data_IF_027496245320
#
_entry.id   IF_027496245320
#
_cell.length_a   1.000
_cell.length_b   1.000
_cell.length_c   1.000
_cell.angle_alpha   90.00
_cell.angle_beta   90.00
_cell.angle_gamma   90.00
#
_symmetry.space_group_name_H-M   'P 1'
#
loop_
_entity.id
_entity.type
_entity.pdbx_description
1 polymer ?
#
# COMPACT_ATOMS: atom_id res chain seq x y z
N UNK A 1 28.99 -22.22 2.42
CA UNK A 1 28.46 -22.71 1.22
C UNK A 1 27.36 -21.97 0.61
N UNK A 2 27.72 -21.46 -0.25
CA UNK A 2 26.46 -20.46 -1.06
C UNK A 2 25.80 -21.43 -1.67
N UNK A 3 23.93 -21.64 -1.72
CA UNK A 3 23.00 -21.89 -2.24
C UNK A 3 23.31 -21.37 -3.89
N UNK A 4 23.34 -22.07 -4.67
CA UNK A 4 22.93 -21.78 -5.85
C UNK A 4 21.71 -20.86 -6.56
N UNK A 5 22.02 -19.79 -7.54
CA UNK A 5 20.78 -19.29 -7.83
C UNK A 5 19.57 -19.52 -8.60
N UNK A 6 19.57 -21.30 -8.27
CA UNK A 6 18.65 -22.10 -9.04
C UNK A 6 17.39 -21.78 -8.16
N UNK A 7 16.80 -21.77 -7.20
CA UNK A 7 15.51 -22.02 -6.92
C UNK A 7 14.83 -20.90 -7.60
N UNK A 8 14.97 -19.64 -8.24
CA UNK A 8 14.46 -18.82 -8.47
C UNK A 8 14.27 -18.85 -10.69
N UNK A 9 15.28 -19.55 -10.82
CA UNK A 9 14.89 -20.26 -11.97
C UNK A 9 13.96 -21.21 -11.83
N UNK A 10 13.52 -22.02 -11.33
CA UNK A 10 12.39 -22.88 -11.12
C UNK A 10 11.17 -21.95 -10.96
N UNK A 11 11.09 -20.96 -10.14
CA UNK A 11 9.87 -20.03 -9.93
C UNK A 11 9.72 -19.68 -11.18
N UNK A 12 10.73 -18.66 -11.90
CA UNK A 12 10.71 -18.40 -13.21
C UNK A 12 9.90 -19.53 -14.39
N UNK A 13 10.35 -20.43 -14.28
CA UNK A 13 9.38 -21.50 -15.39
C UNK A 13 8.35 -21.53 -14.90
N UNK A 14 7.84 -21.94 -13.69
CA UNK A 14 6.53 -21.69 -13.64
C UNK A 14 5.46 -20.60 -13.58
N UNK A 15 6.05 -19.66 -13.34
CA UNK A 15 5.46 -18.17 -13.91
C UNK A 15 5.49 -17.77 -15.38
N UNK A 16 6.15 -18.76 -15.62
CA UNK A 16 6.31 -18.37 -17.91
C UNK A 16 6.89 -17.12 -17.71
N UNK A 17 7.96 -16.60 -17.08
CA UNK A 17 8.65 -15.52 -17.73
C UNK A 17 10.10 -15.47 -18.18
N UNK A 18 10.30 -16.90 -18.71
CA UNK A 18 11.23 -17.40 -18.80
C UNK A 18 10.92 -17.12 -20.36
N UNK A 19 11.73 -16.38 -21.32
CA UNK A 19 11.55 -16.97 -22.63
C UNK A 19 11.97 -18.30 -23.47
N UNK A 20 11.71 -18.32 -24.61
CA UNK A 20 11.79 -19.84 -25.21
C UNK A 20 13.08 -20.58 -25.27
N UNK A 21 14.39 -19.67 -25.38
CA UNK A 21 15.52 -20.09 -25.44
C UNK A 21 16.10 -20.35 -23.91
N UNK A 22 15.73 -19.84 -22.91
CA UNK A 22 15.92 -20.29 -21.51
C UNK A 22 14.98 -21.09 -20.88
N UNK A 23 13.91 -21.17 -21.43
CA UNK A 23 12.88 -22.29 -21.04
C UNK A 23 13.23 -23.86 -21.65
N UNK A 24 13.70 -23.47 -22.99
CA UNK A 24 14.39 -24.87 -23.73
C UNK A 24 15.60 -24.68 -22.67
N UNK A 25 16.65 -24.66 -22.27
CA UNK A 25 17.93 -24.83 -21.50
C UNK A 25 17.11 -24.86 -19.82
N UNK A 26 16.13 -24.65 -19.76
CA UNK A 26 16.04 -25.51 -18.41
C UNK A 26 15.16 -26.70 -18.08
N UNK A 27 14.42 -26.74 -19.29
CA UNK A 27 13.83 -28.19 -19.98
C UNK A 27 14.39 -29.00 -19.68
N UNK A 28 16.01 -29.09 -20.64
CA UNK A 28 17.11 -29.60 -20.89
C UNK A 28 17.97 -29.90 -19.46
N UNK A 29 17.56 -29.40 -18.13
CA UNK A 29 18.28 -28.98 -17.40
C UNK A 29 17.76 -30.14 -16.19
N UNK A 30 15.95 -29.73 -16.73
CA UNK A 30 14.88 -31.11 -15.79
C UNK A 30 15.11 -32.73 -16.24
N UNK A 31 15.85 -32.35 -17.37
CA UNK A 31 15.80 -34.23 -18.03
C UNK A 31 16.94 -34.55 -17.75
N UNK A 32 18.09 -33.62 -17.11
CA UNK A 32 19.15 -34.29 -16.81
C UNK A 32 19.09 -34.61 -14.58
N UNK A 33 18.87 -33.83 -14.38
CA UNK A 33 18.38 -33.94 -13.02
C UNK A 33 17.09 -33.97 -12.44
N UNK A 34 17.19 -35.35 -11.67
CA UNK A 34 15.90 -35.94 -10.95
C UNK A 34 15.35 -35.55 -9.91
N UNK A 35 16.66 -34.54 -9.17
CA UNK A 35 15.71 -33.98 -7.78
C UNK A 35 15.39 -32.84 -8.32
N UNK A 36 15.73 -32.02 -9.04
CA UNK A 36 15.02 -30.87 -9.69
C UNK A 36 13.57 -31.19 -10.33
N UNK A 37 13.43 -32.25 -11.01
CA UNK A 37 12.28 -32.46 -11.35
C UNK A 37 10.94 -32.82 -10.52
N UNK A 38 11.54 -33.92 -9.44
CA UNK A 38 10.53 -33.96 -8.40
C UNK A 38 10.16 -32.93 -8.22
N UNK A 39 10.88 -31.84 -7.79
CA UNK A 39 10.75 -30.69 -7.14
C UNK A 39 9.74 -30.15 -7.76
N UNK A 40 10.14 -29.60 -9.34
CA UNK A 40 9.07 -29.03 -10.36
C UNK A 40 7.90 -29.59 -10.43
N UNK A 41 7.30 -30.92 -10.30
CA UNK A 41 6.73 -31.66 -10.52
C UNK A 41 5.53 -31.88 -9.22
N UNK A 42 6.47 -31.45 -7.85
CA UNK A 42 5.42 -30.76 -6.37
C UNK A 42 4.84 -29.89 -6.85
N UNK A 43 5.74 -28.72 -7.12
CA UNK A 43 5.08 -27.49 -7.49
C UNK A 43 4.14 -27.33 -8.24
N UNK A 44 4.29 -27.84 -9.32
CA UNK A 44 2.90 -28.05 -10.48
C UNK A 44 1.67 -28.28 -9.89
N UNK A 45 1.79 -29.95 -8.82
CA UNK A 45 0.33 -30.36 -8.57
C UNK A 45 0.23 -29.52 -7.27
N UNK A 46 0.86 -29.01 -6.77
CA UNK A 46 0.66 -27.93 -5.71
C UNK A 46 -0.38 -26.60 -6.12
N UNK A 47 0.25 -26.49 -7.75
CA UNK A 47 -0.11 -24.98 -8.46
C UNK A 47 -1.67 -25.53 -8.59
N UNK A 48 -1.93 -26.97 -9.25
CA UNK A 48 -3.01 -27.70 -10.07
C UNK A 48 -4.00 -27.50 -8.37
N UNK A 49 -3.57 -27.98 -7.50
CA UNK A 49 -4.86 -28.11 -6.18
C UNK A 49 -5.37 -26.96 -5.88
N UNK A 50 -3.94 -25.69 -6.00
CA UNK A 50 -4.82 -24.46 -5.18
C UNK A 50 -6.23 -24.08 -6.41
N UNK A 51 -5.63 -24.48 -7.62
CA UNK A 51 -6.35 -23.63 -8.93
C UNK A 51 -7.55 -24.48 -8.56
N UNK A 52 -7.41 -25.96 -8.47
CA UNK A 52 -8.95 -26.55 -8.19
C UNK A 52 -9.85 -26.15 -7.35
N UNK A 53 -8.92 -25.87 -5.88
CA UNK A 53 -9.56 -25.24 -4.62
C UNK A 53 -9.94 -23.89 -4.40
N UNK A 54 -9.83 -23.28 -5.46
CA UNK A 54 -10.36 -21.40 -5.61
C UNK A 54 -11.31 -21.77 -6.62
N UNK A 55 -12.57 -21.11 -6.17
CA UNK A 55 -13.29 -20.72 -7.22
C UNK A 55 -12.95 -20.25 -8.50
N UNK A 56 -13.64 -20.32 -9.77
CA UNK A 56 -13.18 -19.96 -10.69
C UNK A 56 -13.57 -18.16 -10.88
N UNK A 57 -14.81 -18.25 -10.70
CA UNK A 57 -15.12 -16.57 -10.24
C UNK A 57 -15.43 -16.21 -8.92
N UNK A 58 -14.85 -15.28 -7.95
CA UNK A 58 -14.97 -15.02 -6.62
C UNK A 58 -15.67 -13.57 -7.24
N UNK A 59 -17.04 -13.02 -6.95
CA UNK A 59 -17.13 -11.69 -7.15
C UNK A 59 -16.60 -10.97 -5.69
N UNK A 60 -15.39 -9.56 -6.93
CA UNK A 60 -14.99 -9.12 -6.37
C UNK A 60 -15.56 -8.23 -5.30
N UNK A 61 -15.23 -8.63 -4.19
CA UNK A 61 -16.24 -7.41 -2.90
C UNK A 61 -15.70 -6.07 -3.38
N UNK A 62 -17.04 -4.93 -3.78
CA UNK A 62 -16.75 -3.84 -3.77
C UNK A 62 -15.79 -3.76 -5.13
N UNK A 63 -16.18 -4.64 -6.36
CA UNK A 63 -15.74 -4.46 -7.73
C UNK A 63 -15.60 -2.46 -8.41
N UNK A 64 -16.74 -1.86 -8.01
CA UNK A 64 -16.89 -0.80 -8.35
C UNK A 64 -15.85 0.61 -7.51
N UNK A 65 -15.46 -0.10 -6.07
CA UNK A 65 -14.59 0.52 -5.46
C UNK A 65 -12.97 -0.02 -5.83
N UNK A 66 -12.65 -0.93 -5.95
CA UNK A 66 -11.33 -1.25 -6.96
C UNK A 66 -11.22 -0.72 -8.22
N UNK A 67 -12.34 -0.93 -9.07
CA UNK A 67 -12.44 -0.08 -10.12
C UNK A 67 -11.93 1.49 -9.63
N UNK A 68 -12.36 2.30 -9.20
CA UNK A 68 -12.34 3.35 -8.57
C UNK A 68 -10.83 3.70 -8.05
N UNK A 69 -10.16 2.97 -7.36
CA UNK A 69 -8.92 3.27 -7.11
C UNK A 69 -7.85 2.89 -8.24
N UNK A 70 -7.87 1.90 -8.93
CA UNK A 70 -7.60 1.93 -10.55
C UNK A 70 -7.48 3.06 -11.00
N UNK A 71 -8.24 3.48 -11.41
CA UNK A 71 -8.72 4.83 -11.94
C UNK A 71 -7.83 5.94 -11.61
N UNK A 72 -8.50 6.37 -10.11
CA UNK A 72 -7.82 7.35 -9.42
C UNK A 72 -5.89 7.04 -9.75
N UNK A 73 -5.46 5.83 -9.82
CA UNK A 73 -4.21 5.89 -9.57
C UNK A 73 -3.64 6.06 -11.12
N UNK A 74 -4.48 5.54 -11.85
CA UNK A 74 -3.61 5.51 -13.53
C UNK A 74 -4.09 7.33 -13.55
N UNK A 75 -4.73 8.08 -13.23
CA UNK A 75 -5.12 9.66 -13.59
C UNK A 75 -3.89 10.17 -12.65
N UNK A 76 -3.99 9.95 -11.34
CA UNK A 76 -2.16 9.87 -10.79
C UNK A 76 -1.11 10.17 -11.25
N UNK A 77 -0.73 8.64 -12.18
CA UNK A 77 0.11 7.81 -12.56
C UNK A 77 0.50 8.88 -13.74
N UNK A 78 -0.55 9.45 -14.69
CA UNK A 78 -0.57 9.83 -16.29
C UNK A 78 -0.20 11.16 -15.55
N UNK A 79 1.48 11.57 -16.20
CA UNK A 79 1.90 12.74 -16.51
C UNK A 79 1.21 13.66 -17.08
N UNK A 80 0.98 15.00 -16.37
CA UNK A 80 0.23 16.07 -17.14
C UNK A 80 0.92 16.48 -18.27
N UNK A 81 0.26 16.02 -19.66
CA UNK A 81 0.96 16.71 -20.88
C UNK A 81 1.58 17.95 -20.68
N UNK A 82 3.01 18.29 -20.86
CA UNK A 82 3.62 19.22 -21.24
C UNK A 82 2.61 20.51 -21.37
N UNK A 83 2.39 21.81 -20.62
CA UNK A 83 1.91 22.40 -21.32
C UNK A 83 3.01 22.95 -22.43
N UNK A 84 2.77 24.44 -23.24
CA UNK A 84 3.75 24.44 -24.04
C UNK A 84 4.78 25.14 -24.12
N UNK A 85 5.79 25.29 -22.60
CA UNK A 85 6.73 25.81 -22.57
C UNK A 85 7.76 26.50 -23.49
N UNK A 86 7.73 28.08 -23.79
CA UNK A 86 8.35 28.42 -24.56
C UNK A 86 9.61 28.21 -24.98
N UNK A 87 10.41 28.01 -26.21
CA UNK A 87 11.28 27.65 -26.30
C UNK A 87 12.67 27.95 -25.83
N UNK A 88 12.79 27.33 -24.88
CA UNK A 88 14.55 27.47 -24.21
C UNK A 88 15.53 27.19 -24.97
N UNK A 89 16.61 27.91 -25.41
CA UNK A 89 17.47 27.64 -26.18
C UNK A 89 18.37 26.70 -25.38
N UNK A 90 18.77 25.64 -26.45
CA UNK A 90 19.85 24.22 -26.50
C UNK A 90 21.01 24.72 -26.05
N UNK A 91 21.57 26.00 -26.07
CA UNK A 91 22.67 26.75 -25.40
C UNK A 91 22.94 26.74 -24.06
N UNK A 92 21.91 26.45 -23.38
CA UNK A 92 22.03 26.07 -21.82
C UNK A 92 22.24 25.11 -21.42
N UNK A 93 22.49 24.15 -21.60
CA UNK A 93 23.42 22.73 -21.81
C UNK A 93 24.94 22.71 -21.28
N UNK A 94 25.37 23.76 -21.76
CA UNK A 94 26.71 24.03 -21.66
C UNK A 94 27.63 24.82 -20.62
N UNK A 95 26.81 25.27 -19.96
CA UNK A 95 26.99 25.64 -18.63
C UNK A 95 26.87 25.14 -17.40
N UNK A 96 27.66 23.89 -16.57
CA UNK A 96 27.49 23.45 -16.01
C UNK A 96 28.91 22.17 -15.30
N UNK A 97 30.49 22.73 -14.87
CA UNK A 97 30.80 22.41 -14.54
C UNK A 97 31.17 21.19 -13.56
N UNK A 98 31.51 20.03 -13.45
CA UNK A 98 31.89 19.49 -11.82
C UNK A 98 31.02 18.23 -12.30
N UNK A 99 32.16 16.65 -12.36
CA UNK A 99 31.70 15.66 -11.19
C UNK A 99 30.51 15.17 -11.21
N UNK A 100 29.96 13.98 -11.79
CA UNK A 100 31.05 12.38 -11.96
C UNK A 100 30.93 12.12 -10.66
N UNK A 101 29.60 11.18 -10.15
CA UNK A 101 29.88 9.50 -10.35
C UNK A 101 29.18 8.80 -10.22
N UNK A 102 29.19 7.54 -10.37
CA UNK A 102 28.53 6.26 -10.57
C UNK A 102 27.37 6.32 -10.69
N UNK A 103 26.80 4.95 -11.45
CA UNK A 103 25.82 4.19 -11.84
C UNK A 103 25.46 3.39 -10.80
N UNK A 104 24.16 2.84 -10.66
CA UNK A 104 23.72 1.65 -10.79
C UNK A 104 23.75 1.06 -9.49
N UNK A 105 22.42 0.98 -8.51
CA UNK A 105 22.14 -0.25 -7.81
C UNK A 105 20.65 0.04 -7.92
N UNK A 106 19.57 -0.87 -8.74
CA UNK A 106 18.53 -1.32 -8.55
C UNK A 106 18.27 -2.26 -7.46
N UNK A 107 17.19 -2.38 -6.89
CA UNK A 107 16.52 -3.41 -6.66
C UNK A 107 16.70 -3.72 -4.60
N UNK A 108 15.50 -3.37 -4.15
CA UNK A 108 14.63 -4.08 -3.81
C UNK A 108 15.36 -4.28 -1.77
N UNK A 109 14.80 -3.45 -1.10
CA UNK A 109 14.45 -4.09 -0.09
C UNK A 109 12.76 -4.48 0.49
N UNK A 110 12.12 -5.32 -0.25
CA UNK A 110 10.68 -5.49 -0.18
C UNK A 110 10.82 -6.00 1.32
N UNK A 111 10.75 -4.95 2.78
CA UNK A 111 10.01 -5.08 3.50
C UNK A 111 8.92 -4.50 3.38
N UNK A 112 7.65 -5.19 4.31
CA UNK A 112 6.50 -4.68 4.01
C UNK A 112 6.11 -3.50 4.80
N UNK A 113 6.40 -2.22 4.84
CA UNK A 113 6.50 -1.50 5.64
C UNK A 113 5.42 -0.60 5.21
N UNK A 114 4.17 -1.07 5.80
CA UNK A 114 2.94 0.64 5.76
C UNK A 114 3.64 1.82 4.63
N UNK A 115 3.47 1.59 3.36
CA UNK A 115 3.45 2.84 2.35
C UNK A 115 2.39 4.02 3.08
N UNK A 116 3.20 4.77 4.30
CA UNK A 116 2.63 5.96 4.18
C UNK A 116 3.25 6.71 2.72
N UNK A 117 2.27 7.13 2.38
CA UNK A 117 2.39 8.21 1.00
C UNK A 117 2.58 9.21 1.73
N UNK A 118 3.83 10.00 2.30
CA UNK A 118 4.44 11.17 1.99
C UNK A 118 3.72 11.83 1.06
N UNK A 119 2.13 12.46 0.72
CA UNK A 119 2.54 13.62 -0.03
C UNK A 119 2.90 14.62 0.88
N UNK A 120 3.48 15.44 0.11
CA UNK A 120 4.11 16.93 0.12
C UNK A 120 2.74 18.00 0.66
N UNK A 121 2.57 17.58 1.95
CA UNK A 121 1.58 18.82 2.42
C UNK A 121 1.84 19.93 2.00
N UNK A 122 1.17 20.31 1.11
CA UNK A 122 0.59 21.74 0.19
C UNK A 122 -0.84 21.71 1.32
N UNK A 123 -0.91 22.53 1.85
CA UNK A 123 -1.87 23.21 3.01
C UNK A 123 -2.79 22.54 3.28
N UNK A 124 -3.05 21.17 3.55
CA UNK A 124 -4.84 20.35 3.75
C UNK A 124 -4.37 18.88 4.56
N UNK A 125 -4.96 18.69 5.25
CA UNK A 125 -5.35 17.87 6.31
C UNK A 125 -4.92 16.02 5.14
N UNK A 126 -4.45 15.59 5.53
CA UNK A 126 -4.26 13.98 5.04
C UNK A 126 -4.61 13.56 5.73
N UNK A 127 -5.75 12.71 4.88
CA UNK A 127 -6.06 11.23 5.66
C UNK A 127 -5.63 10.14 5.14
N UNK A 128 -4.79 9.56 6.57
CA UNK A 128 -3.97 8.61 6.83
C UNK A 128 -4.52 7.06 6.81
N UNK A 129 -5.67 6.77 7.15
CA UNK A 129 -6.44 5.66 7.41
C UNK A 129 -7.85 5.82 7.41
N UNK A 130 -8.65 4.94 7.57
CA UNK A 130 -10.15 4.81 8.03
C UNK A 130 -10.66 3.46 7.89
N UNK A 131 -11.66 3.65 9.05
CA UNK A 131 -12.11 2.24 9.62
C UNK A 131 -13.44 2.55 10.05
N UNK A 132 -14.07 1.68 9.78
CA UNK A 132 -15.50 1.67 10.11
C UNK A 132 -15.83 0.13 10.03
N UNK A 133 -16.09 0.07 11.61
CA UNK A 133 -16.47 -1.83 12.32
C UNK A 133 -17.86 -2.83 11.54
N UNK A 134 -18.96 -1.38 10.91
CA UNK A 134 -19.68 -1.78 10.52
C UNK A 134 -19.57 -2.21 9.02
N UNK A 135 -19.97 -3.23 8.29
CA UNK A 135 -19.66 -3.09 6.86
C UNK A 135 -20.83 -2.56 5.82
N UNK A 136 -21.88 -2.31 6.42
CA UNK A 136 -22.92 -1.27 6.10
C UNK A 136 -22.72 0.02 5.97
N UNK A 137 -21.17 0.60 6.51
CA UNK A 137 -20.88 2.05 6.70
C UNK A 137 -19.76 2.03 5.79
N UNK A 138 -20.18 3.02 4.80
CA UNK A 138 -19.36 3.88 4.15
C UNK A 138 -18.27 4.92 4.40
N UNK A 139 -17.34 5.18 4.17
CA UNK A 139 -16.77 6.09 4.63
C UNK A 139 -15.41 6.54 3.20
N UNK A 140 -16.17 7.90 2.98
CA UNK A 140 -15.21 8.95 1.90
C UNK A 140 -14.35 9.90 2.47
N UNK A 141 -13.27 10.59 1.89
CA UNK A 141 -12.71 11.39 2.62
C UNK A 141 -12.77 12.70 0.97
N UNK A 142 -12.84 14.04 1.10
CA UNK A 142 -12.61 14.48 0.27
C UNK A 142 -11.92 16.47 0.68
N UNK A 143 -11.17 16.72 0.18
CA UNK A 143 -10.75 18.24 0.40
C UNK A 143 -11.96 19.17 -0.36
N UNK A 144 -12.62 19.79 0.88
CA UNK A 144 -13.19 21.20 0.38
C UNK A 144 -12.47 22.29 0.19
N UNK A 145 -12.39 23.15 -0.95
CA UNK A 145 -12.03 24.23 -1.18
C UNK A 145 -12.37 25.84 -0.32
N UNK A 146 -13.62 25.33 -0.09
CA UNK A 146 -14.73 26.48 0.35
C UNK A 146 -14.51 26.39 2.04
N UNK A 147 -14.19 25.58 2.76
CA UNK A 147 -14.76 24.93 3.58
C UNK A 147 -12.96 25.10 4.44
N UNK A 148 -11.68 25.21 3.47
CA UNK A 148 -10.43 24.88 3.65
C UNK A 148 -10.09 23.98 4.83
N UNK A 149 -11.32 22.78 4.47
CA UNK A 149 -11.16 21.55 5.50
C UNK A 149 -11.71 20.37 4.89
N UNK A 150 -11.08 19.34 5.13
CA UNK A 150 -11.11 18.15 4.71
C UNK A 150 -12.45 17.10 5.46
N UNK A 151 -13.31 16.97 4.58
CA UNK A 151 -14.38 16.27 4.84
C UNK A 151 -14.86 14.96 4.68
N UNK A 152 -15.34 14.39 6.02
CA UNK A 152 -15.89 12.57 6.21
C UNK A 152 -16.93 12.95 5.88
N UNK A 153 -16.98 12.18 4.83
CA UNK A 153 -18.55 11.86 4.63
C UNK A 153 -18.89 10.27 4.61
N UNK A 154 -20.02 10.30 5.86
CA UNK A 154 -20.37 8.40 6.16
C UNK A 154 -21.73 8.25 6.04
N UNK A 155 -21.69 7.13 4.37
CA UNK A 155 -22.74 6.46 4.36
C UNK A 155 -23.60 5.68 5.04
N UNK A 156 -24.63 5.01 5.29
CA UNK A 156 -24.99 4.01 6.00
C UNK A 156 -25.21 3.99 7.71
N UNK A 157 -24.82 5.15 7.76
CA UNK A 157 -25.16 5.51 9.47
C UNK A 157 -26.33 5.83 9.53
N UNK A 158 -27.17 5.33 10.69
CA UNK A 158 -28.34 5.74 11.12
C UNK A 158 -28.84 7.30 11.17
N UNK A 159 -29.17 8.22 11.25
CA UNK A 159 -29.79 9.62 11.45
C UNK A 159 -29.10 9.82 13.01
N UNK A 160 -27.68 10.64 12.89
CA UNK A 160 -27.32 11.32 14.15
C UNK A 160 -28.66 12.03 14.77
N UNK A 161 -29.36 12.14 16.00
CA UNK A 161 -30.28 12.87 16.33
C UNK A 161 -29.45 14.33 16.45
N UNK A 162 -30.10 15.73 16.26
CA UNK A 162 -29.54 17.04 16.30
C UNK A 162 -29.33 17.04 18.01
N UNK A 163 -29.77 16.04 18.86
CA UNK A 163 -29.11 16.71 20.38
C UNK A 163 -28.09 15.55 20.65
N UNK A 164 -27.40 14.85 19.39
CA UNK A 164 -26.29 13.90 19.94
C UNK A 164 -25.48 14.64 20.32
N UNK A 165 -24.79 15.35 20.73
CA UNK A 165 -23.19 15.79 21.30
C UNK A 165 -22.46 14.96 20.84
N UNK A 166 -21.88 15.22 19.68
CA UNK A 166 -20.43 14.54 19.12
C UNK A 166 -19.03 15.48 19.72
N UNK A 167 -18.42 14.61 20.67
CA UNK A 167 -16.71 14.93 21.36
C UNK A 167 -15.82 14.43 20.02
N UNK A 168 -14.90 15.40 19.69
CA UNK A 168 -13.67 14.98 19.38
C UNK A 168 -12.51 15.04 20.11
N UNK A 169 -11.43 14.40 20.27
CA UNK A 169 -10.07 14.79 20.69
C UNK A 169 -9.21 15.61 20.00
N UNK A 170 -8.53 16.67 20.88
CA UNK A 170 -7.57 17.45 20.12
C UNK A 170 -6.20 16.70 20.60
N UNK A 171 -5.51 16.24 19.46
CA UNK A 171 -4.35 15.43 19.54
C UNK A 171 -3.13 15.98 18.84
N UNK A 172 -2.54 16.56 19.64
CA UNK A 172 -1.33 17.43 18.82
C UNK A 172 -0.13 15.95 18.89
N UNK A 173 0.24 15.41 19.73
CA UNK A 173 1.27 14.23 19.12
C UNK A 173 0.27 13.06 19.74
N UNK A 174 1.32 11.95 18.13
CA UNK A 174 1.11 10.74 18.06
C UNK A 174 2.60 9.91 17.93
N UNK A 175 2.47 8.77 18.67
CA UNK A 175 3.57 7.78 18.75
C UNK A 175 3.01 6.41 18.32
N UNK A 176 3.85 6.03 17.51
CA UNK A 176 3.44 4.49 17.29
C UNK A 176 4.57 3.99 17.63
N UNK A 177 4.51 2.87 18.29
CA UNK A 177 5.48 1.80 18.67
C UNK A 177 5.33 0.35 17.65
N UNK A 178 6.32 -0.04 16.84
CA UNK A 178 6.35 -1.17 15.99
C UNK A 178 5.90 -1.73 16.26
N UNK A 179 7.18 -2.55 16.85
CA UNK A 179 7.26 -3.62 17.65
C UNK A 179 6.08 -4.35 18.69
N UNK A 180 4.58 -3.91 18.93
CA UNK A 180 3.50 -3.63 19.65
C UNK A 180 2.59 -3.54 19.08
N UNK A 181 2.65 -3.14 17.36
CA UNK A 181 1.65 -2.57 16.91
C UNK A 181 0.84 -1.60 17.41
N UNK A 182 1.25 -1.02 18.59
CA UNK A 182 0.50 1.01 19.15
C UNK A 182 0.68 1.82 18.85
N UNK A 183 -0.17 2.40 18.62
CA UNK A 183 0.04 4.02 18.34
C UNK A 183 -0.86 4.92 20.25
N UNK A 184 -0.14 5.73 20.59
CA UNK A 184 -0.38 6.18 21.51
C UNK A 184 -0.40 7.68 21.04
N UNK A 185 -1.83 8.19 21.60
CA UNK A 185 -2.18 9.83 21.16
C UNK A 185 -2.41 10.69 22.27
N UNK A 186 -1.51 11.66 22.13
CA UNK A 186 -1.06 12.81 23.13
C UNK A 186 -1.67 14.08 22.73
N UNK A 187 -2.02 14.75 24.24
CA UNK A 187 -2.96 15.90 24.27
C UNK A 187 -1.51 16.84 24.49
N UNK A 188 -2.39 18.45 24.47
CA UNK A 188 -1.52 19.89 24.75
C UNK A 188 -0.15 19.22 26.06
N UNK A 189 -0.77 18.59 26.74
CA UNK A 189 0.24 18.90 28.14
C UNK A 189 0.70 18.00 28.19
N UNK A 190 1.05 17.19 26.93
CA UNK A 190 1.65 15.94 26.64
C UNK A 190 0.96 14.62 27.86
N UNK A 191 -0.16 14.40 28.03
CA UNK A 191 -0.75 13.47 28.66
C UNK A 191 -1.38 12.70 27.38
N UNK A 192 -1.70 11.11 27.59
CA UNK A 192 -2.23 10.13 27.10
C UNK A 192 -3.69 10.27 27.01
N UNK A 193 -4.05 10.61 25.68
CA UNK A 193 -5.42 10.48 25.47
C UNK A 193 -6.01 9.24 24.89
N UNK A 194 -5.52 9.06 23.99
CA UNK A 194 -5.84 7.34 24.13
C UNK A 194 -5.00 6.57 23.20
N UNK A 195 -4.80 5.21 23.43
CA UNK A 195 -3.72 4.22 23.21
C UNK A 195 -4.89 3.59 22.11
N UNK A 196 -4.72 2.95 20.76
CA UNK A 196 -4.91 2.69 20.05
C UNK A 196 -3.94 1.30 19.23
N UNK A 197 -4.59 -0.09 19.72
CA UNK A 197 -3.89 -1.21 18.83
C UNK A 197 -4.45 -1.94 18.08
N UNK A 198 -3.84 -2.39 17.14
CA UNK A 198 -4.19 -3.74 16.07
C UNK A 198 -4.08 -5.09 16.79
N UNK A 199 -5.25 -5.90 16.40
CA UNK A 199 -5.76 -6.84 16.55
C UNK A 199 -5.10 -7.59 15.82
N UNK A 200 -5.00 -9.43 15.77
CA UNK A 200 -4.87 -10.23 14.64
C UNK A 200 -5.20 -10.12 13.10
N UNK A 201 -6.25 -9.15 13.32
CA UNK A 201 -6.57 -8.82 11.98
C UNK A 201 -6.61 -7.65 11.31
N UNK A 202 -5.34 -6.84 12.03
CA UNK A 202 -5.23 -5.49 11.91
C UNK A 202 -6.34 -4.47 11.77
N UNK A 203 -7.03 -4.74 13.05
CA UNK A 203 -8.29 -3.67 13.16
C UNK A 203 -7.93 -3.21 14.37
N UNK A 204 -7.85 -1.71 14.20
CA UNK A 204 -7.83 -0.88 15.68
C UNK A 204 -8.53 -0.92 16.83
N UNK A 205 -8.25 -1.28 17.92
CA UNK A 205 -8.50 -1.33 19.20
C UNK A 205 -7.97 -0.78 20.04
N UNK A 206 -9.19 -0.01 20.93
CA UNK A 206 -8.84 0.64 21.86
C UNK A 206 -8.18 -0.20 23.28
N UNK A 207 -7.57 0.20 23.67
CA UNK A 207 -7.04 -0.01 24.88
C UNK A 207 -7.34 0.44 25.79
N UNK A 208 -7.11 1.94 26.00
CA UNK A 208 -7.09 3.06 26.86
C UNK A 208 -7.23 4.19 26.18
N UNK A 209 -8.38 4.96 26.71
CA UNK A 209 -8.91 6.19 26.36
C UNK A 209 -9.10 6.77 27.90
N UNK A 210 -8.50 8.68 27.88
CA UNK A 210 -8.47 9.14 29.24
C UNK A 210 -9.94 10.23 28.90
N UNK A 211 -10.96 10.05 29.84
CA UNK A 211 -12.33 10.39 29.68
C UNK A 211 -11.89 11.93 29.55
N UNK A 212 -12.77 12.27 28.43
CA UNK A 212 -12.96 13.79 27.99
C UNK A 212 -13.62 14.74 29.09
N UNK A 213 -13.83 14.27 29.99
CA UNK A 213 -14.51 15.40 31.11
C UNK A 213 -13.36 15.65 32.48
N UNK A 214 -12.57 16.57 32.01
CA UNK A 214 -12.39 17.28 33.03
C UNK A 214 -12.46 18.49 33.23
#
# INVERSE_FOLDING_TARGET
MKTPPDDHDLIRWLDGEMDAAESARFTLRLESDPALKAEADMMQRMCADVRTALPVEMPVPFGDFFNSQIQMRIAQEQPALPEPVARASWLDWFRLPGFATLAAVTAAVVVAGVMIVRQDATDGSVVLSSYAPNQSVQVSSFHSPEAHATVLMLNGLEDVPADRKIVGYHIERSETEQEIATTTLYGERGEVVLVVAKDARNQPRLLAAANPRG
#
